data_IF_116399995948
#
_entry.id   IF_116399995948
#
_cell.length_a   1.000
_cell.length_b   1.000
_cell.length_c   1.000
_cell.angle_alpha   90.00
_cell.angle_beta   90.00
_cell.angle_gamma   90.00
#
_symmetry.space_group_name_H-M   'P 1'
#
loop_
_entity.id
_entity.type
_entity.pdbx_description
1 polymer ?
#
# COMPACT_ATOMS: atom_id res chain seq x y z
N UNK A 1 -4.45 -32.43 30.79
CA UNK A 1 -5.00 -32.39 28.95
C UNK A 1 -4.69 -31.00 28.48
N UNK A 2 -3.99 -30.16 28.40
CA UNK A 2 -4.16 -29.11 28.31
C UNK A 2 -4.45 -28.43 27.23
N UNK A 3 -5.60 -27.14 26.92
CA UNK A 3 -6.27 -26.45 25.67
C UNK A 3 -5.13 -26.34 25.23
N UNK A 4 -5.13 -26.38 23.84
CA UNK A 4 -4.55 -25.69 22.59
C UNK A 4 -5.68 -24.58 21.85
N UNK A 5 -5.44 -23.20 22.46
CA UNK A 5 -6.60 -22.18 22.01
C UNK A 5 -5.69 -21.82 20.74
N UNK A 6 -6.19 -22.21 19.54
CA UNK A 6 -6.40 -21.59 18.23
C UNK A 6 -6.32 -20.01 18.14
N UNK A 7 -5.11 -19.45 17.75
CA UNK A 7 -5.06 -18.10 17.96
C UNK A 7 -6.01 -17.80 16.62
N UNK A 8 -6.80 -16.78 16.16
CA UNK A 8 -7.92 -16.43 15.39
C UNK A 8 -6.67 -15.75 14.65
N UNK A 9 -6.82 -16.20 13.45
CA UNK A 9 -6.33 -14.89 11.90
C UNK A 9 -7.28 -14.06 11.90
N UNK A 10 -6.32 -12.53 12.51
CA UNK A 10 -7.48 -11.16 12.38
C UNK A 10 -7.53 -10.71 10.71
N UNK A 11 -8.53 -10.70 10.52
CA UNK A 11 -8.93 -11.03 8.79
C UNK A 11 -8.41 -9.12 8.79
N UNK A 12 -8.43 -9.16 7.53
CA UNK A 12 -7.49 -7.68 7.13
C UNK A 12 -9.02 -6.49 7.73
N UNK A 13 -8.92 -5.81 8.31
CA UNK A 13 -9.53 -4.39 8.66
C UNK A 13 -9.77 -4.30 6.83
N UNK A 14 -11.34 -3.63 6.15
CA UNK A 14 -11.29 -2.86 5.05
C UNK A 14 -10.95 -1.71 5.18
N UNK A 15 -10.05 -0.88 4.68
CA UNK A 15 -9.95 0.39 4.20
C UNK A 15 -11.30 1.56 3.97
N UNK A 16 -11.47 1.87 4.87
CA UNK A 16 -12.86 2.57 4.06
C UNK A 16 -11.82 3.65 3.83
N UNK A 17 -12.28 4.00 2.42
CA UNK A 17 -11.89 5.25 1.44
C UNK A 17 -11.14 6.29 2.53
N UNK A 18 -10.29 6.99 2.36
CA UNK A 18 -10.09 8.19 3.09
C UNK A 18 -11.22 9.56 2.40
N UNK A 19 -11.49 9.88 3.49
CA UNK A 19 -12.30 11.39 2.94
C UNK A 19 -11.62 12.19 2.18
N UNK A 20 -12.30 12.38 0.87
CA UNK A 20 -11.54 13.22 0.33
C UNK A 20 -10.75 14.55 0.66
N UNK A 21 -8.81 14.35 0.62
CA UNK A 21 -8.59 15.21 1.04
C UNK A 21 -7.99 16.64 -0.50
N UNK A 22 -9.41 17.27 -0.33
CA UNK A 22 -9.47 18.03 -1.77
C UNK A 22 -8.03 18.98 -1.33
N UNK A 23 -7.02 18.75 -2.16
CA UNK A 23 -6.12 20.21 -2.16
C UNK A 23 -6.92 20.95 -3.32
N UNK A 24 -6.41 22.41 -3.12
CA UNK A 24 -6.66 23.39 -3.94
C UNK A 24 -6.14 23.78 -5.17
N UNK A 25 -6.35 22.93 -5.76
CA UNK A 25 -5.77 23.09 -7.60
C UNK A 25 -6.20 24.70 -7.62
N UNK A 26 -4.81 24.92 -8.45
CA UNK A 26 -5.18 26.64 -8.87
C UNK A 26 -5.90 26.49 -9.73
N UNK A 27 -6.75 27.35 -9.99
CA UNK A 27 -8.24 27.68 -10.78
C UNK A 27 -8.07 27.54 -11.93
N UNK A 28 -7.24 26.65 -12.84
CA UNK A 28 -7.66 25.82 -13.26
C UNK A 28 -7.88 24.20 -13.58
N UNK A 29 -8.22 23.73 -14.53
CA UNK A 29 -9.05 22.18 -14.75
C UNK A 29 -8.50 21.18 -14.02
N UNK A 30 -8.77 20.54 -13.29
CA UNK A 30 -8.15 19.02 -12.68
C UNK A 30 -7.62 18.36 -14.03
N UNK A 31 -6.34 18.06 -13.97
CA UNK A 31 -5.82 17.02 -14.89
C UNK A 31 -6.46 15.30 -14.22
N UNK A 32 -5.86 14.35 -15.33
CA UNK A 32 -6.31 12.98 -14.96
C UNK A 32 -5.35 12.81 -13.72
N UNK A 33 -3.83 13.19 -13.68
CA UNK A 33 -2.91 12.99 -13.38
C UNK A 33 -3.64 13.40 -11.06
N UNK A 34 -3.77 14.79 -11.06
CA UNK A 34 -4.71 15.02 -9.99
C UNK A 34 -5.61 14.38 -9.35
N UNK A 35 -6.61 14.00 -10.06
CA UNK A 35 -7.57 13.19 -9.63
C UNK A 35 -7.01 11.83 -9.19
N UNK A 36 -6.13 11.40 -9.83
CA UNK A 36 -5.39 9.95 -9.41
C UNK A 36 -4.37 10.29 -7.83
N UNK A 37 -3.76 10.88 -8.02
CA UNK A 37 -3.03 11.76 -6.84
C UNK A 37 -4.38 11.79 -5.75
N UNK A 38 -5.13 12.86 -5.70
CA UNK A 38 -5.94 12.95 -4.77
C UNK A 38 -6.81 11.59 -4.17
N UNK A 39 -7.13 10.65 -5.42
CA UNK A 39 -7.85 9.93 -4.52
C UNK A 39 -7.03 8.75 -3.97
N UNK A 40 -5.33 8.26 -3.92
CA UNK A 40 -4.69 7.60 -3.47
C UNK A 40 -4.14 8.50 -1.87
N UNK A 41 -4.32 9.88 -1.57
CA UNK A 41 -3.72 10.71 -0.64
C UNK A 41 -4.43 9.60 0.81
N UNK A 42 -4.32 9.15 1.35
CA UNK A 42 -4.65 8.55 2.77
C UNK A 42 -4.66 9.51 3.57
N UNK A 43 -3.42 10.74 4.01
CA UNK A 43 -3.59 11.76 4.91
C UNK A 43 -2.12 12.82 4.44
N UNK A 44 -3.08 13.79 4.69
CA UNK A 44 -1.71 15.15 4.40
C UNK A 44 -1.14 15.21 5.42
N UNK A 45 0.31 15.43 5.57
CA UNK A 45 1.13 15.38 6.49
C UNK A 45 1.37 16.87 7.10
N UNK A 46 1.64 17.56 8.52
CA UNK A 46 1.66 18.66 8.37
C UNK A 46 3.07 19.66 7.83
N UNK A 47 4.26 18.74 7.41
CA UNK A 47 5.61 19.08 7.03
C UNK A 47 5.24 19.03 5.17
N UNK A 48 3.99 19.51 4.73
CA UNK A 48 3.41 18.92 3.62
C UNK A 48 3.51 17.96 2.80
N UNK A 49 4.15 16.81 3.35
CA UNK A 49 4.34 15.55 2.89
C UNK A 49 2.40 14.72 2.75
N UNK A 50 2.49 13.85 1.62
CA UNK A 50 1.51 12.66 1.48
C UNK A 50 1.39 11.40 1.72
N UNK A 51 0.81 11.24 2.76
CA UNK A 51 1.19 8.97 2.65
C UNK A 51 -0.05 8.79 1.15
N UNK A 52 0.78 7.99 0.52
CA UNK A 52 -0.32 7.88 -0.32
C UNK A 52 -0.82 6.06 0.08
N UNK A 53 -1.35 5.77 -0.35
CA UNK A 53 -1.76 3.84 -0.43
C UNK A 53 -1.31 3.64 -1.73
N UNK A 54 -0.80 3.05 -2.25
CA UNK A 54 -0.08 1.76 -3.31
C UNK A 54 -0.99 0.75 -3.56
N UNK A 55 -2.19 0.94 -4.32
CA UNK A 55 -2.54 -0.22 -4.80
C UNK A 55 -2.12 -1.16 -5.46
N UNK A 56 -1.12 -1.36 -6.14
CA UNK A 56 -0.52 -2.40 -7.25
C UNK A 56 1.44 -2.73 -7.19
N UNK A 57 1.71 -3.16 -6.86
CA UNK A 57 3.10 -3.49 -6.48
C UNK A 57 3.25 -4.15 -7.24
N UNK A 58 4.22 -3.68 -8.37
CA UNK A 58 5.19 -4.07 -9.53
C UNK A 58 6.29 -4.71 -9.22
N UNK A 59 6.33 -6.12 -9.16
CA UNK A 59 7.85 -6.65 -8.29
C UNK A 59 8.72 -7.80 -9.42
N UNK A 60 9.90 -7.92 -9.95
CA UNK A 60 11.33 -8.42 -10.20
C UNK A 60 12.00 -9.09 -10.38
N UNK A 61 12.62 -10.25 -10.49
CA UNK A 61 13.45 -11.06 -9.75
C UNK A 61 14.52 -10.60 -9.44
N UNK A 62 14.95 -9.32 -9.68
CA UNK A 62 16.04 -8.91 -9.76
C UNK A 62 16.41 -8.06 -8.25
N UNK A 63 14.98 -6.92 -7.80
CA UNK A 63 15.24 -5.91 -6.97
C UNK A 63 14.45 -6.28 -5.66
N UNK A 64 13.10 -7.34 -5.59
CA UNK A 64 12.22 -7.79 -4.95
C UNK A 64 12.80 -8.59 -4.37
N UNK A 65 13.64 -9.65 -4.15
CA UNK A 65 14.73 -10.21 -3.09
C UNK A 65 14.72 -9.76 -1.81
N UNK A 66 15.29 -8.44 -2.12
CA UNK A 66 16.21 -6.98 -0.97
C UNK A 66 14.75 -6.62 -0.09
N UNK A 67 13.92 -6.55 -0.72
CA UNK A 67 12.55 -5.93 -0.05
C UNK A 67 11.79 -6.97 0.60
N UNK A 68 11.59 -8.23 0.24
CA UNK A 68 11.14 -9.11 0.96
C UNK A 68 11.60 -9.87 2.54
N UNK A 69 13.27 -10.00 2.15
CA UNK A 69 14.53 -10.09 3.61
C UNK A 69 14.01 -8.82 4.09
N UNK A 70 13.95 -7.65 3.86
CA UNK A 70 13.72 -6.58 5.05
C UNK A 70 12.28 -6.83 5.49
N UNK A 71 11.20 -7.20 5.13
CA UNK A 71 10.01 -7.64 5.52
C UNK A 71 9.85 -8.42 6.24
N UNK A 72 10.83 -9.71 6.16
CA UNK A 72 11.05 -10.98 7.07
C UNK A 72 12.13 -10.46 8.11
N UNK A 73 12.97 -9.82 8.21
CA UNK A 73 13.65 -9.12 9.13
C UNK A 73 12.84 -8.13 9.89
N UNK A 74 12.15 -7.62 9.57
CA UNK A 74 10.93 -6.62 10.34
C UNK A 74 10.22 -7.51 11.33
N UNK A 75 9.92 -8.72 10.81
CA UNK A 75 8.87 -9.57 10.93
C UNK A 75 7.19 -9.25 10.65
N UNK A 76 7.66 -8.62 9.32
CA UNK A 76 6.22 -8.27 8.76
C UNK A 76 5.88 -9.45 7.26
N UNK A 77 4.90 -8.95 7.09
CA UNK A 77 3.83 -9.71 6.30
C UNK A 77 4.05 -9.11 4.73
N UNK A 78 3.76 -9.30 4.04
CA UNK A 78 3.31 -8.51 2.22
C UNK A 78 1.41 -8.50 2.84
N UNK A 79 0.96 -7.53 3.24
CA UNK A 79 -0.15 -6.75 3.54
C UNK A 79 -1.18 -6.83 2.54
N UNK A 80 -1.08 -7.00 1.11
CA UNK A 80 -1.76 -7.11 0.42
C UNK A 80 -1.22 -8.21 -0.93
N UNK A 81 -1.33 -9.78 -0.80
CA UNK A 81 -0.76 -10.44 -1.70
C UNK A 81 -1.05 -10.77 -2.88
N UNK A 82 -2.74 -10.24 -2.81
CA UNK A 82 -3.56 -10.28 -4.45
C UNK A 82 -3.03 -9.18 -5.12
N UNK A 83 -2.27 -7.74 -4.62
CA UNK A 83 -2.02 -6.57 -5.28
C UNK A 83 -0.45 -6.20 -5.47
N UNK A 84 -0.04 -7.31 -5.41
CA UNK A 84 1.83 -7.80 -5.83
C UNK A 84 1.63 -9.12 -6.62
N UNK A 85 2.28 -8.11 -7.51
CA UNK A 85 2.24 -9.19 -8.86
C UNK A 85 3.89 -9.12 -9.34
N UNK A 86 4.31 -10.35 -9.70
CA UNK A 86 5.38 -10.63 -9.86
C UNK A 86 5.80 -11.27 -11.06
N UNK A 87 6.82 -10.92 -11.68
CA UNK A 87 7.36 -11.19 -13.03
C UNK A 87 8.39 -11.49 -12.93
N UNK A 88 8.54 -13.15 -13.54
CA UNK A 88 10.17 -13.75 -13.70
C UNK A 88 10.83 -13.03 -15.81
N UNK A 89 11.44 -12.02 -15.72
CA UNK A 89 11.75 -11.42 -16.89
C UNK A 89 12.78 -11.19 -17.52
N UNK A 90 13.71 -11.76 -16.68
CA UNK A 90 15.36 -11.63 -16.58
C UNK A 90 15.62 -13.29 -16.65
N UNK A 91 15.24 -14.28 -17.52
CA UNK A 91 16.15 -15.66 -17.60
C UNK A 91 17.13 -15.58 -19.03
#
# INVERSE_FOLDING_TARGET
>A
MRSSQLSAVSQPRPISAPAPVSRAHAAGRRTVLDQLWDSHVVQALDDGQSLLYVDLHLVHEVTSPQAFEGLRLAGRRVRRPELTVATVDHN
#
